data_IF_055776822937
#
_entry.id   IF_055776822937
#
_cell.length_a   1.000
_cell.length_b   1.000
_cell.length_c   1.000
_cell.angle_alpha   90.00
_cell.angle_beta   90.00
_cell.angle_gamma   90.00
#
_symmetry.space_group_name_H-M   'P 1'
#
loop_
_entity.id
_entity.type
_entity.pdbx_description
1 polymer ?
#
# COMPACT_ATOMS: atom_id res chain seq x y z
N UNK A 1 -50.99 -26.13 -35.60
CA UNK A 1 -50.18 -25.17 -34.50
C UNK A 1 -50.10 -25.94 -33.21
N UNK A 2 -48.57 -25.92 -32.91
CA UNK A 2 -47.87 -26.13 -31.56
C UNK A 2 -46.40 -25.05 -31.56
N UNK A 3 -46.76 -24.50 -30.63
CA UNK A 3 -44.97 -23.59 -30.50
C UNK A 3 -45.09 -24.86 -29.52
N UNK A 4 -43.73 -24.37 -29.74
CA UNK A 4 -42.90 -25.44 -28.81
C UNK A 4 -41.96 -24.25 -28.41
N UNK A 5 -41.78 -24.21 -26.64
CA UNK A 5 -41.22 -23.00 -26.41
C UNK A 5 -39.55 -23.19 -26.50
N UNK A 6 -38.66 -21.95 -26.73
CA UNK A 6 -37.52 -22.00 -26.56
C UNK A 6 -37.00 -21.94 -25.06
N UNK A 7 -36.60 -22.56 -24.21
CA UNK A 7 -36.18 -22.67 -22.61
C UNK A 7 -35.15 -21.84 -22.59
N UNK A 8 -34.60 -20.37 -23.16
CA UNK A 8 -33.13 -20.03 -22.57
C UNK A 8 -33.24 -19.81 -21.16
N UNK A 9 -32.11 -20.64 -21.24
CA UNK A 9 -31.33 -21.04 -20.03
C UNK A 9 -30.68 -19.64 -19.93
N UNK A 10 -30.60 -18.79 -19.09
CA UNK A 10 -30.05 -17.76 -18.91
C UNK A 10 -28.96 -17.91 -17.38
N UNK A 11 -27.86 -18.38 -18.26
CA UNK A 11 -26.54 -18.30 -18.14
C UNK A 11 -26.31 -17.02 -17.10
N UNK A 12 -26.48 -16.44 -16.25
CA UNK A 12 -26.07 -15.20 -15.46
C UNK A 12 -24.82 -15.16 -14.58
N UNK A 13 -23.83 -14.61 -15.35
CA UNK A 13 -22.44 -14.77 -14.63
C UNK A 13 -22.30 -14.30 -13.04
N UNK A 14 -22.84 -15.10 -12.12
CA UNK A 14 -22.10 -14.94 -10.51
C UNK A 14 -20.98 -14.00 -10.15
N UNK A 15 -20.98 -12.97 -10.85
CA UNK A 15 -19.35 -11.99 -10.79
C UNK A 15 -19.40 -11.80 -9.42
N UNK A 16 -18.63 -12.45 -8.96
CA UNK A 16 -18.43 -12.49 -7.15
C UNK A 16 -17.39 -11.54 -7.35
N UNK A 17 -18.45 -9.90 -6.83
CA UNK A 17 -17.63 -9.03 -6.40
C UNK A 17 -16.96 -9.33 -5.02
N UNK A 18 -16.00 -9.77 -5.00
CA UNK A 18 -15.01 -9.84 -3.58
C UNK A 18 -14.46 -7.96 -3.46
N UNK A 19 -15.40 -7.73 -2.39
CA UNK A 19 -15.47 -6.69 -1.76
C UNK A 19 -14.08 -6.80 -0.85
N UNK A 20 -13.06 -6.05 -1.66
CA UNK A 20 -11.75 -5.92 -0.67
C UNK A 20 -12.61 -4.81 0.42
N UNK A 21 -13.11 -5.20 1.20
CA UNK A 21 -13.25 -4.38 2.60
C UNK A 21 -11.61 -3.18 1.94
N UNK A 22 -11.59 -1.88 2.15
CA UNK A 22 -11.40 -1.12 2.26
C UNK A 22 -10.39 -1.10 3.75
N UNK A 23 -9.03 -1.43 3.67
CA UNK A 23 -8.16 -1.65 5.17
C UNK A 23 -8.15 -0.56 5.32
N UNK A 24 -8.98 -0.51 6.57
CA UNK A 24 -8.65 1.02 6.66
C UNK A 24 -7.28 1.17 7.94
N UNK A 25 -6.51 0.58 7.56
CA UNK A 25 -4.98 0.49 8.35
C UNK A 25 -4.01 1.08 7.72
N UNK A 26 -2.52 0.96 8.60
CA UNK A 26 -2.01 1.82 8.04
C UNK A 26 -0.33 0.83 8.06
N UNK A 27 0.06 1.13 6.72
CA UNK A 27 1.85 0.50 7.06
C UNK A 27 2.82 1.19 7.77
N UNK A 28 3.53 0.56 8.42
CA UNK A 28 5.06 0.97 8.77
C UNK A 28 5.99 0.77 8.29
N UNK A 29 6.51 1.55 7.24
CA UNK A 29 7.70 1.23 6.62
C UNK A 29 9.35 1.57 7.45
N UNK A 30 9.75 0.65 7.50
CA UNK A 30 11.03 1.14 8.22
C UNK A 30 12.27 1.28 7.06
N UNK A 31 12.55 2.22 7.41
CA UNK A 31 14.01 2.87 6.01
C UNK A 31 15.45 2.46 7.19
N UNK A 32 16.19 1.33 6.42
CA UNK A 32 17.62 1.25 6.56
C UNK A 32 18.37 1.45 5.47
N UNK A 33 19.51 2.29 5.60
CA UNK A 33 20.99 2.03 4.62
C UNK A 33 22.28 2.87 5.18
N UNK A 34 22.90 2.95 4.49
CA UNK A 34 24.28 3.50 4.18
C UNK A 34 24.28 4.89 3.86
N UNK A 35 25.11 5.65 5.10
CA UNK A 35 24.96 7.58 5.21
C UNK A 35 23.46 7.86 4.27
N UNK A 36 22.86 7.78 4.83
CA UNK A 36 21.34 8.09 4.26
C UNK A 36 20.89 9.63 5.17
N UNK A 37 20.12 10.60 4.40
CA UNK A 37 19.28 11.59 4.54
C UNK A 37 18.31 11.75 5.51
N UNK A 38 18.37 11.21 6.86
CA UNK A 38 16.97 10.52 7.03
C UNK A 38 15.94 11.65 6.86
N UNK A 39 16.70 13.08 7.01
CA UNK A 39 15.46 14.42 7.08
C UNK A 39 15.02 14.08 5.32
N UNK A 40 15.66 13.73 4.11
CA UNK A 40 14.90 13.41 3.02
C UNK A 40 14.68 12.47 2.28
N UNK A 41 14.58 11.29 3.58
CA UNK A 41 13.46 10.51 3.88
C UNK A 41 12.31 10.35 4.18
N UNK A 42 12.33 11.35 5.30
CA UNK A 42 10.91 12.12 6.15
C UNK A 42 10.56 12.74 4.91
N UNK A 43 10.86 13.61 4.20
CA UNK A 43 9.94 14.44 2.99
C UNK A 43 9.85 13.28 2.04
N UNK A 44 10.12 12.12 2.02
CA UNK A 44 8.95 11.39 1.36
C UNK A 44 8.20 10.69 1.96
N UNK A 45 8.29 10.48 3.08
CA UNK A 45 7.11 10.02 3.81
C UNK A 45 6.18 11.29 4.11
N UNK A 46 6.34 12.19 4.05
CA UNK A 46 5.15 13.43 4.49
C UNK A 46 4.41 13.82 2.87
N UNK A 47 5.26 13.79 1.69
CA UNK A 47 5.05 13.90 0.78
C UNK A 47 3.90 12.57 0.27
N UNK A 48 3.96 11.38 1.15
CA UNK A 48 3.08 10.24 0.14
C UNK A 48 1.88 10.08 2.07
N UNK A 49 1.46 11.34 2.60
CA UNK A 49 0.95 11.53 3.64
C UNK A 49 1.03 10.46 4.62
N UNK A 50 2.24 10.46 5.22
CA UNK A 50 2.75 9.16 5.79
C UNK A 50 3.24 10.49 7.48
N UNK A 51 2.60 9.78 8.59
CA UNK A 51 3.56 10.10 9.56
C UNK A 51 5.13 9.48 9.62
N UNK A 52 5.75 9.93 10.39
CA UNK A 52 7.07 10.29 10.43
C UNK A 52 7.91 10.20 12.86
N UNK A 53 8.45 9.03 12.62
CA UNK A 53 8.67 8.54 13.75
C UNK A 53 10.52 8.28 13.89
N UNK A 54 11.19 8.72 14.37
CA UNK A 54 12.59 8.80 14.02
C UNK A 54 12.86 7.98 15.60
N UNK A 55 13.44 6.49 15.58
CA UNK A 55 13.71 5.80 16.89
C UNK A 55 15.35 5.13 16.35
N UNK A 56 16.16 5.61 17.48
CA UNK A 56 18.11 5.49 16.82
C UNK A 56 18.17 6.28 15.80
N UNK A 57 18.51 5.00 15.13
CA UNK A 57 19.25 4.73 13.73
C UNK A 57 18.14 4.96 12.93
N UNK A 58 16.91 4.41 12.73
CA UNK A 58 15.78 3.94 11.74
C UNK A 58 14.60 4.83 11.74
N UNK A 59 14.36 4.98 10.73
CA UNK A 59 12.98 5.97 10.07
C UNK A 59 12.15 5.01 9.98
N UNK A 60 11.00 5.45 11.18
CA UNK A 60 9.65 4.79 10.92
C UNK A 60 8.84 5.97 10.26
N UNK A 61 8.13 4.91 9.24
CA UNK A 61 7.24 6.02 7.96
C UNK A 61 5.65 5.33 8.25
N UNK A 62 4.79 5.49 9.24
CA UNK A 62 3.47 5.43 8.87
C UNK A 62 2.47 5.77 8.00
N UNK A 63 2.03 5.00 7.34
CA UNK A 63 1.50 5.59 5.34
C UNK A 63 0.29 4.89 5.67
N UNK A 64 -0.98 5.74 5.03
CA UNK A 64 -1.82 4.72 4.18
C UNK A 64 -1.85 3.76 3.48
N UNK A 65 -2.13 2.58 3.63
CA UNK A 65 -2.38 1.33 2.76
C UNK A 65 -2.41 1.64 1.55
N UNK A 66 -1.53 1.25 0.57
CA UNK A 66 -1.46 1.20 -1.32
C UNK A 66 -0.69 2.93 -1.64
N UNK A 67 0.20 3.12 -0.25
CA UNK A 67 1.10 4.15 -0.58
C UNK A 67 2.85 3.97 -0.87
N UNK A 68 2.67 2.85 -0.41
CA UNK A 68 4.14 2.07 0.11
C UNK A 68 4.64 2.27 -0.98
N UNK A 69 4.14 1.73 -2.36
CA UNK A 69 4.70 1.91 -3.54
C UNK A 69 5.71 3.19 -4.46
N UNK A 70 4.69 4.22 -3.88
CA UNK A 70 4.92 5.24 -4.16
C UNK A 70 6.18 6.04 -3.25
N UNK A 71 6.26 5.65 -1.91
CA UNK A 71 7.23 5.90 -0.81
C UNK A 71 8.91 5.26 -1.38
N UNK A 72 8.52 4.07 -2.07
CA UNK A 72 9.81 3.47 -2.04
C UNK A 72 10.04 3.73 -3.35
N UNK A 73 9.60 4.36 -3.79
CA UNK A 73 10.14 5.26 -5.32
C UNK A 73 10.72 6.18 -5.02
N UNK A 74 10.16 7.17 -4.17
CA UNK A 74 10.47 8.45 -3.46
C UNK A 74 11.79 8.06 -3.05
N UNK A 75 12.02 7.08 -2.16
CA UNK A 75 13.36 7.05 -1.36
C UNK A 75 14.26 6.31 -2.64
N UNK A 76 14.00 5.59 -3.48
CA UNK A 76 15.16 5.09 -4.47
C UNK A 76 15.30 6.21 -5.75
N UNK A 77 14.78 7.42 -5.81
CA UNK A 77 14.96 8.43 -6.14
C UNK A 77 15.91 9.41 -5.78
N UNK A 78 15.84 9.29 -4.15
CA UNK A 78 16.92 9.89 -3.47
C UNK A 78 18.40 9.29 -3.77
N UNK A 79 18.82 8.32 -4.69
CA UNK A 79 19.64 7.70 -5.22
C UNK A 79 20.64 7.12 -3.47
N UNK A 80 20.01 6.43 -2.45
CA UNK A 80 20.56 6.49 -1.38
C UNK A 80 20.91 4.44 -1.91
N UNK A 81 21.39 3.96 -1.24
CA UNK A 81 21.94 2.43 -0.87
C UNK A 81 20.88 2.49 0.04
N UNK A 82 19.63 2.22 0.15
CA UNK A 82 18.45 1.95 0.90
C UNK A 82 17.74 0.71 0.96
N UNK A 83 17.16 -0.06 1.81
CA UNK A 83 15.91 -1.09 2.08
C UNK A 83 15.03 -0.49 2.81
N UNK A 84 14.24 -0.74 2.19
CA UNK A 84 12.52 -0.30 2.69
C UNK A 84 11.62 -1.51 2.69
N UNK A 85 11.37 -1.62 4.31
CA UNK A 85 11.03 -2.91 4.47
C UNK A 85 9.51 -2.06 5.60
N UNK A 86 8.57 -2.79 4.48
CA UNK A 86 6.76 -2.11 5.00
C UNK A 86 5.99 -2.93 5.60
N UNK A 87 5.18 -3.18 6.90
CA UNK A 87 4.62 -4.00 7.46
C UNK A 87 3.42 -3.41 7.90
N UNK A 88 1.91 -4.52 8.15
CA UNK A 88 0.77 -3.90 7.87
C UNK A 88 0.56 -4.17 9.39
N UNK A 89 -0.13 -3.07 9.56
CA UNK A 89 -0.58 -3.29 11.84
C UNK A 89 -2.24 -2.98 11.54
N UNK A 90 -2.83 -3.27 12.19
CA UNK A 90 -4.46 -3.11 12.43
C UNK A 90 -4.16 -2.27 13.70
N UNK A 91 -4.14 -1.00 13.62
CA UNK A 91 -4.16 -0.28 14.88
C UNK A 91 -5.54 -0.73 15.75
N UNK A 92 -5.38 -2.19 16.34
CA UNK A 92 -6.77 -1.98 17.65
C UNK A 92 -7.05 -1.03 18.16
#
# INVERSE_FOLDING_TARGET
MKLSAICLAALLPLVVMAGRRPFDGNSRCEVQGFKISFTKVKECCLRNMGGSDFRKRTLFCKLPIGREGRFRKCVKDLGYATVVDCHYYDEK
#
